data_IF_645792230469
#
_entry.id   IF_645792230469
#
_cell.length_a   1.000
_cell.length_b   1.000
_cell.length_c   1.000
_cell.angle_alpha   90.00
_cell.angle_beta   90.00
_cell.angle_gamma   90.00
#
_symmetry.space_group_name_H-M   'P 1'
#
loop_
_entity.id
_entity.type
_entity.pdbx_description
1 polymer ?
#
# COMPACT_ATOMS: atom_id res chain seq x y z
N UNK A 1 40.33 -1.80 5.44
CA UNK A 1 38.94 -0.90 5.36
C UNK A 1 38.65 0.10 4.05
N UNK A 2 37.93 -0.55 2.87
CA UNK A 2 37.80 0.00 1.63
C UNK A 2 36.39 1.17 2.15
N UNK A 3 36.77 2.36 1.91
CA UNK A 3 35.86 3.69 1.56
C UNK A 3 35.15 3.06 -0.07
N UNK A 4 34.15 2.74 0.22
CA UNK A 4 32.78 3.32 -1.03
C UNK A 4 32.52 4.63 -1.19
N UNK A 5 33.51 5.29 -2.49
CA UNK A 5 32.88 6.69 -2.89
C UNK A 5 31.78 5.94 -3.84
N UNK A 6 30.25 6.68 -3.57
CA UNK A 6 29.49 6.68 -5.02
C UNK A 6 28.72 7.74 -4.84
N UNK A 7 28.73 8.70 -6.25
CA UNK A 7 27.54 9.58 -6.60
C UNK A 7 27.77 10.92 -6.46
N UNK A 8 28.56 11.75 -7.12
CA UNK A 8 28.73 13.31 -7.35
C UNK A 8 27.55 13.13 -8.41
N UNK A 9 26.69 13.56 -8.22
CA UNK A 9 26.10 14.15 -9.61
C UNK A 9 25.22 15.64 -8.83
N UNK A 10 24.73 16.39 -9.79
CA UNK A 10 24.64 17.85 -8.92
C UNK A 10 23.42 18.01 -8.52
N UNK A 11 23.64 18.43 -7.30
CA UNK A 11 22.51 18.27 -5.96
C UNK A 11 21.36 19.53 -6.77
N UNK A 12 20.10 18.94 -7.09
CA UNK A 12 19.04 19.41 -7.21
C UNK A 12 18.31 20.16 -5.45
N UNK A 13 17.61 20.94 -5.10
CA UNK A 13 17.39 20.82 -3.78
C UNK A 13 17.47 20.19 -2.93
N UNK A 14 18.03 19.83 -1.74
CA UNK A 14 18.50 18.29 -0.81
C UNK A 14 16.81 17.93 -0.86
N UNK A 15 16.42 16.71 -0.90
CA UNK A 15 15.24 16.12 -0.04
C UNK A 15 14.72 16.39 1.26
N UNK A 16 13.88 16.55 1.68
CA UNK A 16 13.62 16.81 2.60
C UNK A 16 12.94 15.60 3.72
N UNK A 17 12.72 14.58 2.66
CA UNK A 17 12.58 12.94 3.30
C UNK A 17 13.92 11.96 2.79
N UNK A 18 13.68 11.07 3.17
CA UNK A 18 14.32 10.01 2.83
C UNK A 18 13.23 8.93 2.50
N UNK A 19 14.09 7.76 1.83
CA UNK A 19 13.24 6.73 0.96
C UNK A 19 12.69 6.13 2.00
N UNK A 20 12.89 5.76 3.06
CA UNK A 20 12.37 5.02 4.16
C UNK A 20 10.73 5.60 4.95
N UNK A 21 11.15 7.42 5.04
CA UNK A 21 10.27 8.02 5.07
C UNK A 21 9.05 7.59 4.11
N UNK A 22 9.15 8.01 2.90
CA UNK A 22 8.15 8.01 1.72
C UNK A 22 7.64 6.60 1.94
N UNK A 23 8.13 5.25 1.91
CA UNK A 23 7.37 4.04 2.13
C UNK A 23 6.66 4.29 3.41
N UNK A 24 7.01 4.32 4.23
CA UNK A 24 6.01 4.86 5.63
C UNK A 24 4.81 5.58 5.48
N UNK A 25 5.13 6.93 4.74
CA UNK A 25 3.74 7.73 4.34
C UNK A 25 2.83 6.75 3.36
N UNK A 26 3.33 6.38 2.12
CA UNK A 26 2.93 5.63 1.22
C UNK A 26 1.90 4.77 2.18
N UNK A 27 2.51 4.06 3.01
CA UNK A 27 1.58 2.59 3.66
C UNK A 27 0.39 3.44 4.40
N UNK A 28 0.76 4.60 4.92
CA UNK A 28 -0.12 4.87 5.86
C UNK A 28 -1.83 5.73 5.02
N UNK A 29 -1.09 6.39 4.10
CA UNK A 29 -2.40 6.50 3.23
C UNK A 29 -2.75 5.40 3.06
N UNK A 30 -2.25 4.81 2.41
CA UNK A 30 -2.91 3.21 2.06
C UNK A 30 -3.68 2.47 2.66
N UNK A 31 -3.12 2.59 4.40
CA UNK A 31 -4.47 2.01 5.12
C UNK A 31 -5.52 2.72 5.56
N UNK A 32 -5.28 4.35 5.53
CA UNK A 32 -6.25 5.10 5.72
C UNK A 32 -7.65 4.94 4.62
N UNK A 33 -6.75 5.29 3.84
CA UNK A 33 -7.78 5.17 2.37
C UNK A 33 -8.09 3.60 1.78
N UNK A 34 -8.62 2.76 2.86
CA UNK A 34 -9.04 1.04 2.39
C UNK A 34 -9.57 1.72 1.52
N UNK A 35 -9.09 0.24 -0.21
CA UNK A 35 -10.23 0.08 -0.93
C UNK A 35 -9.46 0.93 -2.23
N UNK A 36 -8.87 2.44 -1.97
CA UNK A 36 -8.69 3.24 -2.92
C UNK A 36 -7.46 2.93 -3.41
N UNK A 37 -6.98 2.76 -4.57
CA UNK A 37 -5.91 2.64 -5.45
C UNK A 37 -5.34 4.11 -4.95
N UNK A 38 -3.49 3.36 -4.86
CA UNK A 38 -2.92 4.14 -4.35
C UNK A 38 -1.92 4.92 -5.74
N UNK A 39 -1.83 6.02 -5.80
CA UNK A 39 -1.18 6.65 -7.43
C UNK A 39 -0.47 7.53 -6.72
N UNK A 40 0.50 8.19 -7.98
CA UNK A 40 1.46 9.14 -7.53
C UNK A 40 0.72 10.24 -7.59
N UNK A 41 -0.21 10.41 -8.03
CA UNK A 41 -1.10 11.48 -8.06
C UNK A 41 -2.09 11.87 -6.73
N UNK A 42 -2.21 10.79 -6.13
CA UNK A 42 -3.27 10.63 -5.29
C UNK A 42 -1.93 10.89 -3.92
N UNK A 43 -1.14 10.29 -4.02
CA UNK A 43 -0.13 10.42 -3.10
C UNK A 43 0.46 12.10 -3.04
N UNK A 44 0.61 12.59 -3.74
CA UNK A 44 0.68 14.48 -4.29
C UNK A 44 0.00 15.07 -3.74
N UNK A 45 -1.85 14.70 -3.66
CA UNK A 45 -2.75 15.08 -3.49
C UNK A 45 -2.92 15.59 -1.35
N UNK A 46 -2.25 14.26 -1.22
CA UNK A 46 -2.29 13.18 0.03
C UNK A 46 -1.11 13.98 1.43
N UNK A 47 -0.15 14.28 0.31
CA UNK A 47 1.01 14.69 1.23
C UNK A 47 1.94 16.22 0.97
N UNK A 48 1.34 17.08 -0.32
CA UNK A 48 2.01 17.64 -1.03
C UNK A 48 3.48 17.36 -1.67
N UNK A 49 3.61 16.12 -1.39
CA UNK A 49 5.35 15.74 -2.69
C UNK A 49 4.77 15.17 -3.93
N UNK A 50 5.64 16.20 -4.53
CA UNK A 50 5.24 16.16 -6.45
C UNK A 50 5.52 14.66 -6.69
N UNK A 51 4.37 14.26 -7.37
CA UNK A 51 4.38 12.69 -8.04
C UNK A 51 5.99 12.27 -8.69
N UNK A 52 6.43 13.19 -9.36
CA UNK A 52 7.75 12.55 -9.58
C UNK A 52 8.79 12.05 -8.81
N UNK A 53 8.57 12.81 -7.92
CA UNK A 53 9.49 12.57 -6.19
C UNK A 53 8.85 10.78 -5.86
N UNK A 54 7.84 10.70 -5.99
CA UNK A 54 7.30 9.07 -5.69
C UNK A 54 7.49 8.30 -6.87
N UNK A 55 7.56 9.15 -8.02
CA UNK A 55 7.68 7.86 -9.33
C UNK A 55 8.92 7.13 -9.58
N UNK A 56 10.22 8.24 -9.01
CA UNK A 56 11.89 8.38 -9.01
C UNK A 56 12.29 7.26 -8.06
N UNK A 57 11.58 7.96 -6.78
CA UNK A 57 12.33 7.47 -5.51
C UNK A 57 11.89 6.04 -5.00
N UNK A 58 10.72 5.62 -5.18
CA UNK A 58 10.10 4.87 -5.21
C UNK A 58 9.07 4.30 -5.86
N UNK A 59 9.57 3.77 -7.43
CA UNK A 59 8.75 3.51 -8.27
C UNK A 59 7.88 1.78 -8.15
N UNK A 60 7.87 1.03 -6.58
CA UNK A 60 7.79 -0.15 -6.69
C UNK A 60 6.57 0.66 -4.99
N UNK A 61 6.42 1.27 -4.86
CA UNK A 61 4.97 1.95 -3.71
C UNK A 61 3.48 1.77 -4.71
N UNK A 62 3.55 1.18 -5.47
CA UNK A 62 2.49 1.15 -5.90
C UNK A 62 2.15 -0.42 -6.55
N UNK A 63 3.25 -0.73 -5.90
CA UNK A 63 2.87 -2.89 -5.77
C UNK A 63 1.81 -3.45 -4.29
N UNK A 64 1.89 -1.76 -3.56
CA UNK A 64 0.77 -1.84 -2.45
C UNK A 64 -0.73 -1.91 -2.80
N UNK A 65 -1.11 -1.82 -4.12
CA UNK A 65 -2.77 -2.08 -4.92
C UNK A 65 -2.68 -3.20 -5.13
N UNK A 66 -1.69 -4.17 -5.21
CA UNK A 66 -1.84 -5.94 -5.37
C UNK A 66 -2.54 -6.25 -4.16
N UNK A 67 -3.79 -7.56 -4.51
CA UNK A 67 -3.89 -7.76 -3.27
C UNK A 67 -3.14 -8.88 -2.53
N UNK A 68 -2.93 -8.60 -0.86
CA UNK A 68 -2.79 -9.83 -0.64
C UNK A 68 -2.99 -11.11 -1.03
N UNK A 69 -2.24 -11.84 -1.80
CA UNK A 69 -2.90 -13.01 -1.92
C UNK A 69 -2.12 -14.29 -0.76
N UNK A 70 -3.38 -14.48 -0.22
CA UNK A 70 -3.42 -14.84 1.16
C UNK A 70 -3.16 -16.59 0.24
N UNK A 71 -2.18 -17.78 0.53
CA UNK A 71 -2.13 -18.97 0.51
C UNK A 71 -3.71 -19.47 0.88
N UNK A 72 -4.65 -19.72 -0.07
CA UNK A 72 -5.15 -20.67 0.55
C UNK A 72 -5.11 -21.96 0.97
N UNK A 73 -4.74 -22.10 2.31
CA UNK A 73 -4.76 -23.78 3.02
C UNK A 73 -6.24 -23.68 3.58
N UNK A 74 -6.33 -24.20 2.99
CA UNK A 74 -8.01 -24.79 3.70
C UNK A 74 -8.16 -25.19 5.11
N UNK A 75 -7.60 -24.22 6.33
CA UNK A 75 -8.06 -24.39 7.88
C UNK A 75 -9.19 -24.90 8.15
N UNK A 76 -9.83 -25.24 8.82
CA UNK A 76 -10.96 -25.92 9.97
C UNK A 76 -11.67 -23.89 10.17
N UNK A 77 -10.94 -23.58 10.38
CA UNK A 77 -11.54 -22.00 10.07
C UNK A 77 -12.41 -20.93 9.57
N UNK A 78 -12.10 -21.47 7.42
CA UNK A 78 -12.42 -21.39 6.47
C UNK A 78 -13.94 -21.86 6.25
N UNK A 79 -13.83 -22.80 6.90
CA UNK A 79 -15.91 -23.01 7.07
C UNK A 79 -16.28 -22.37 7.32
N UNK A 80 -17.05 -22.21 6.21
CA UNK A 80 -17.96 -21.27 6.29
C UNK A 80 -19.39 -22.13 6.13
N UNK A 81 -20.22 -22.23 7.86
CA UNK A 81 -21.48 -22.50 8.17
C UNK A 81 -22.49 -21.88 7.22
N UNK A 82 -22.87 -22.36 6.01
CA UNK A 82 -24.36 -21.76 5.13
C UNK A 82 -24.94 -21.28 6.48
N UNK A 83 -25.90 -20.48 6.59
CA UNK A 83 -27.41 -19.81 7.12
C UNK A 83 -27.99 -21.44 6.90
N UNK A 84 -28.95 -22.44 7.73
CA UNK A 84 -29.92 -22.98 7.41
C UNK A 84 -31.02 -22.41 6.71
N UNK A 85 -31.30 -22.64 5.47
CA UNK A 85 -32.12 -21.60 4.55
C UNK A 85 -33.16 -21.99 5.19
N UNK A 86 -33.99 -23.07 5.58
CA UNK A 86 -35.31 -23.50 6.03
C UNK A 86 -35.52 -22.25 7.46
N UNK A 87 -34.90 -21.91 8.58
CA UNK A 87 -34.63 -20.52 9.15
C UNK A 87 -35.02 -19.53 8.48
N UNK A 88 -34.30 -19.18 7.54
CA UNK A 88 -34.23 -17.85 6.92
C UNK A 88 -35.32 -17.43 6.36
N UNK A 89 -36.38 -18.39 6.03
CA UNK A 89 -37.70 -18.68 5.24
C UNK A 89 -38.85 -18.35 6.63
N UNK A 90 -38.51 -19.10 7.72
CA UNK A 90 -39.40 -18.82 8.69
C UNK A 90 -39.81 -18.09 9.85
N UNK A 91 -38.66 -16.70 9.57
CA UNK A 91 -38.96 -15.20 10.00
C UNK A 91 -39.44 -14.39 8.74
N UNK A 92 -40.89 -14.88 8.93
CA UNK A 92 -41.60 -14.26 8.51
C UNK A 92 -43.35 -14.33 9.11
N UNK A 93 -43.47 -13.55 9.40
CA UNK A 93 -45.28 -13.68 9.54
C UNK A 93 -45.13 -11.73 9.98
#
# INVERSE_FOLDING_TARGET
MTKSQNGRGGKGRPSNYSDEQLKEMALEIKNKFKGQKLTYLFLEKETGIGRNTWSRRIPETIELNKPVSRSIGISESDDVYFPNIEQIFEIKW
#
